data_IF_292685290356
#
_entry.id   IF_292685290356
#
_cell.length_a   1.000
_cell.length_b   1.000
_cell.length_c   1.000
_cell.angle_alpha   90.00
_cell.angle_beta   90.00
_cell.angle_gamma   90.00
#
_symmetry.space_group_name_H-M   'P 1'
#
loop_
_entity.id
_entity.type
_entity.pdbx_description
1 polymer ?
#
# COMPACT_ATOMS: atom_id res chain seq x y z
N UNK A 1 22.08 -16.43 18.50
CA UNK A 1 22.19 -16.59 17.17
C UNK A 1 21.04 -17.74 17.12
N UNK A 2 19.59 -16.81 16.59
CA UNK A 2 18.22 -17.81 16.68
C UNK A 2 18.49 -17.82 15.40
N UNK A 3 18.14 -19.09 14.85
CA UNK A 3 17.65 -19.74 13.74
C UNK A 3 16.33 -18.97 13.08
N UNK A 4 16.69 -18.18 12.17
CA UNK A 4 15.38 -17.32 11.29
C UNK A 4 14.67 -18.65 10.64
N UNK A 5 13.32 -19.11 11.05
CA UNK A 5 12.66 -19.83 10.92
C UNK A 5 12.08 -18.96 9.62
N UNK A 6 12.21 -20.14 8.47
CA UNK A 6 11.89 -20.00 7.01
C UNK A 6 10.05 -19.90 7.04
N UNK A 7 9.52 -18.99 8.05
CA UNK A 7 8.07 -18.85 7.95
C UNK A 7 7.85 -18.52 6.25
N UNK A 8 6.89 -18.99 5.60
CA UNK A 8 6.20 -18.86 4.16
C UNK A 8 5.30 -17.12 4.66
N UNK A 9 6.08 -16.52 4.14
CA UNK A 9 4.93 -14.85 4.55
C UNK A 9 3.89 -15.70 4.44
N UNK A 10 3.33 -14.56 5.02
CA UNK A 10 1.70 -14.67 5.35
C UNK A 10 0.88 -13.82 4.30
N UNK A 11 -0.72 -14.95 3.48
CA UNK A 11 -0.90 -14.32 2.23
C UNK A 11 -1.38 -12.53 1.81
N UNK A 12 -1.56 -12.11 3.24
CA UNK A 12 -1.89 -10.49 3.57
C UNK A 12 -0.47 -9.85 2.95
N UNK A 13 0.64 -10.29 2.66
CA UNK A 13 1.85 -9.81 1.81
C UNK A 13 1.52 -10.05 0.68
N UNK A 14 1.45 -11.32 -0.29
CA UNK A 14 1.54 -11.26 -1.80
C UNK A 14 -0.14 -10.25 -2.29
N UNK A 15 -1.02 -10.29 -1.47
CA UNK A 15 -2.26 -9.54 -1.61
C UNK A 15 -2.24 -8.24 -1.67
N UNK A 16 -1.58 -7.47 -0.39
CA UNK A 16 -0.64 -6.47 -0.68
C UNK A 16 -0.02 -5.87 -2.02
N UNK A 17 1.18 -6.69 -2.21
CA UNK A 17 2.02 -6.30 -3.31
C UNK A 17 1.10 -6.32 -4.73
N UNK A 18 0.10 -7.11 -4.60
CA UNK A 18 -0.69 -7.29 -6.07
C UNK A 18 -1.41 -5.88 -5.82
N UNK A 19 -2.24 -5.66 -5.30
CA UNK A 19 -3.14 -4.17 -4.81
C UNK A 19 -2.16 -3.31 -5.08
N UNK A 20 -1.56 -3.34 -4.82
CA UNK A 20 0.07 -2.08 -4.82
C UNK A 20 0.29 -1.64 -5.74
N UNK A 21 1.04 -3.09 -6.61
CA UNK A 21 1.72 -2.90 -8.19
C UNK A 21 0.73 -2.33 -8.85
N UNK A 22 -0.74 -2.75 -8.68
CA UNK A 22 -1.85 -1.83 -9.42
C UNK A 22 -2.00 -0.49 -9.33
N UNK A 23 -2.27 -0.10 -8.17
CA UNK A 23 -2.38 1.12 -7.66
C UNK A 23 -1.03 2.14 -8.45
N UNK A 24 0.37 1.31 -8.33
CA UNK A 24 1.17 2.45 -8.73
C UNK A 24 0.95 1.97 -10.34
N UNK A 25 1.17 1.30 -11.24
CA UNK A 25 0.78 1.21 -12.08
C UNK A 25 -0.23 1.94 -13.18
N UNK A 26 -1.06 2.15 -12.45
CA UNK A 26 -2.34 3.02 -12.65
C UNK A 26 -1.82 4.82 -12.61
N UNK A 27 -1.34 5.11 -11.22
CA UNK A 27 -0.21 6.00 -11.00
C UNK A 27 0.85 6.80 -11.91
N UNK A 28 1.83 5.68 -11.99
CA UNK A 28 2.58 5.93 -13.05
C UNK A 28 2.21 6.68 -14.53
N UNK A 29 0.89 5.95 -14.93
CA UNK A 29 0.68 6.60 -16.24
C UNK A 29 0.11 7.39 -15.66
N UNK A 30 -1.08 7.85 -14.80
CA UNK A 30 -1.43 9.15 -14.44
C UNK A 30 -0.54 10.56 -14.40
N UNK A 31 0.61 10.03 -13.93
CA UNK A 31 1.78 11.29 -13.78
C UNK A 31 2.48 11.28 -15.11
N UNK A 32 2.50 10.66 -15.72
CA UNK A 32 2.72 11.13 -17.33
C UNK A 32 1.94 11.73 -17.61
N UNK A 33 0.73 12.35 -17.19
CA UNK A 33 -0.32 13.63 -17.90
C UNK A 33 -0.21 14.69 -17.20
N UNK A 34 0.17 14.77 -15.94
CA UNK A 34 -0.41 15.95 -15.00
C UNK A 34 1.29 16.14 -14.53
N UNK A 35 2.17 17.40 -14.49
CA UNK A 35 3.29 18.55 -14.28
C UNK A 35 2.26 19.17 -12.99
N UNK A 36 2.09 18.25 -12.05
CA UNK A 36 1.84 18.59 -10.34
C UNK A 36 3.14 18.74 -9.93
N UNK A 37 4.06 19.48 -8.89
CA UNK A 37 4.56 19.63 -8.36
C UNK A 37 4.50 18.77 -6.63
N UNK A 38 5.48 17.92 -6.40
CA UNK A 38 5.05 17.27 -5.22
C UNK A 38 4.82 18.09 -4.47
N UNK A 39 3.59 17.67 -3.31
CA UNK A 39 3.65 17.91 -2.12
C UNK A 39 4.64 17.97 -1.05
N UNK A 40 5.22 18.90 -0.38
CA UNK A 40 6.48 18.55 -0.05
C UNK A 40 6.52 17.52 1.23
N UNK A 41 5.39 17.26 1.96
CA UNK A 41 5.13 15.45 2.77
C UNK A 41 5.34 14.81 1.58
N UNK A 42 4.96 15.00 0.79
CA UNK A 42 4.93 13.87 -0.15
C UNK A 42 6.26 13.54 -0.36
N UNK A 43 6.81 14.50 -0.74
CA UNK A 43 8.73 14.46 -1.47
C UNK A 43 9.32 13.91 -0.71
N UNK A 44 9.07 13.57 0.92
CA UNK A 44 10.20 12.88 1.22
C UNK A 44 9.72 11.62 1.24
N UNK A 45 8.42 11.10 0.99
CA UNK A 45 8.67 9.29 0.52
C UNK A 45 9.11 9.23 -0.89
N UNK A 46 9.73 10.04 -1.55
CA UNK A 46 9.71 9.45 -3.21
C UNK A 46 11.78 9.67 -3.12
N UNK A 47 11.83 8.52 -3.93
CA UNK A 47 13.10 8.09 -4.05
C UNK A 47 13.70 8.78 -5.49
N UNK A 48 14.78 9.32 -5.52
CA UNK A 48 15.00 9.60 -7.50
C UNK A 48 15.34 8.78 -8.30
N UNK A 49 15.23 7.20 -7.77
CA UNK A 49 14.96 6.15 -9.21
C UNK A 49 14.17 4.79 -8.48
N UNK A 50 13.15 4.23 -9.23
CA UNK A 50 12.69 3.54 -8.55
C UNK A 50 13.57 2.28 -7.93
N UNK A 51 13.16 1.77 -6.74
CA UNK A 51 14.24 0.79 -6.24
C UNK A 51 13.97 -0.51 -7.44
N UNK A 52 15.46 -1.44 -7.18
CA UNK A 52 15.06 -2.71 -7.92
C UNK A 52 14.71 -3.47 -7.33
N UNK A 53 14.40 -3.58 -6.30
CA UNK A 53 13.60 -4.71 -5.55
C UNK A 53 12.68 -4.70 -5.70
N UNK A 54 11.17 -5.36 -6.25
CA UNK A 54 9.95 -5.83 -6.19
C UNK A 54 9.38 -5.49 -5.19
N UNK A 55 7.61 -4.57 -5.07
CA UNK A 55 7.30 -4.44 -4.31
C UNK A 55 6.81 -5.67 -2.91
N UNK A 56 6.51 -6.98 -3.55
CA UNK A 56 6.86 -8.37 -2.91
C UNK A 56 7.89 -8.59 -2.27
N UNK A 57 9.04 -8.70 -3.15
CA UNK A 57 10.31 -8.92 -1.93
C UNK A 57 10.69 -8.06 -1.13
N UNK A 58 10.47 -6.56 -0.97
CA UNK A 58 10.17 -5.71 -0.33
C UNK A 58 9.47 -5.77 1.21
N UNK A 59 8.09 -6.51 1.19
CA UNK A 59 7.46 -6.48 2.14
C UNK A 59 7.55 -7.69 2.85
N UNK A 60 8.01 -8.90 1.63
CA UNK A 60 8.84 -10.18 2.44
C UNK A 60 10.13 -9.93 3.18
N UNK A 61 10.80 -9.11 2.49
CA UNK A 61 11.98 -8.45 3.17
C UNK A 61 11.76 -7.86 4.69
N UNK A 62 10.59 -7.14 4.91
CA UNK A 62 10.28 -6.85 6.11
C UNK A 62 9.58 -7.58 7.15
N UNK A 63 8.74 -8.72 6.56
CA UNK A 63 7.97 -9.61 7.31
C UNK A 63 9.29 -10.25 8.29
N UNK A 64 10.44 -10.96 7.09
CA UNK A 64 11.04 -11.71 7.94
C UNK A 64 12.13 -10.48 9.31
N UNK A 65 11.73 -9.43 9.13
CA UNK A 65 12.51 -8.78 9.77
C UNK A 65 12.07 -8.18 11.34
N UNK A 66 10.78 -7.85 10.76
CA UNK A 66 9.94 -7.41 11.51
C UNK A 66 9.64 -7.62 12.98
N UNK A 67 9.64 -9.33 12.70
CA UNK A 67 8.63 -9.65 13.56
C UNK A 67 7.26 -9.76 14.36
N UNK A 68 6.77 -9.34 13.74
CA UNK A 68 5.50 -8.50 13.77
C UNK A 68 4.05 -9.19 13.16
N UNK A 69 3.35 -9.02 13.93
CA UNK A 69 1.52 -9.89 13.27
C UNK A 69 1.52 -9.34 11.99
N UNK A 70 1.09 -10.58 11.02
CA UNK A 70 0.12 -10.25 9.89
C UNK A 70 -0.92 -9.14 10.16
N UNK A 71 -1.57 -8.92 11.17
CA UNK A 71 -2.39 -7.68 11.49
C UNK A 71 -1.83 -5.93 11.38
N UNK A 72 -0.25 -6.44 11.12
CA UNK A 72 0.67 -5.04 11.13
C UNK A 72 0.37 -4.64 9.58
N UNK A 73 0.17 -5.14 9.31
CA UNK A 73 0.34 -5.17 7.23
C UNK A 73 -1.12 -4.85 6.98
N UNK A 74 -2.15 -5.09 7.32
CA UNK A 74 -3.64 -4.84 7.23
C UNK A 74 -3.85 -3.27 7.87
N UNK A 75 -3.26 -2.95 9.17
CA UNK A 75 -3.28 -1.56 9.55
C UNK A 75 -2.45 -0.64 8.78
N UNK A 76 -0.69 -1.20 8.02
CA UNK A 76 -0.45 -0.76 7.50
C UNK A 76 -1.16 -0.14 6.34
N UNK A 77 -1.76 -1.13 6.25
CA UNK A 77 -2.81 -0.69 4.25
C UNK A 77 -4.01 0.60 4.58
N UNK A 78 -4.35 0.34 6.06
CA UNK A 78 -5.63 1.84 6.50
C UNK A 78 -4.25 2.62 6.11
N UNK A 79 -3.52 2.50 6.98
CA UNK A 79 -2.69 3.59 6.94
C UNK A 79 -2.39 4.62 5.92
N UNK A 80 -2.23 3.90 4.33
CA UNK A 80 -1.50 4.26 3.46
C UNK A 80 -2.89 5.07 2.48
N UNK A 81 -4.12 4.25 2.89
CA UNK A 81 -5.58 4.76 2.30
C UNK A 81 -5.48 6.37 2.96
N UNK A 82 -5.23 6.14 4.30
CA UNK A 82 -5.64 7.42 4.83
C UNK A 82 -4.79 8.56 4.60
N UNK A 83 -3.50 7.84 4.53
CA UNK A 83 -2.41 9.45 3.95
C UNK A 83 -2.61 9.59 2.78
N UNK A 84 -3.15 8.45 1.77
CA UNK A 84 -3.29 9.34 0.07
C UNK A 84 -4.63 9.82 -0.11
N UNK A 85 -5.64 9.54 1.17
CA UNK A 85 -7.06 10.65 1.35
C UNK A 85 -6.81 12.00 1.48
N UNK A 86 -6.24 11.95 2.59
CA UNK A 86 -5.73 13.71 3.33
C UNK A 86 -4.71 14.70 2.88
N UNK A 87 -4.01 14.14 1.52
CA UNK A 87 -2.88 14.31 0.49
C UNK A 87 -3.46 13.92 -1.11
N UNK A 88 -4.71 14.30 -1.50
CA UNK A 88 -5.10 14.11 -2.77
C UNK A 88 -3.99 13.97 -4.09
N UNK A 89 -3.24 14.77 -4.14
CA UNK A 89 -1.92 15.44 -4.85
C UNK A 89 -1.38 14.03 -4.56
N UNK A 90 -1.48 13.31 -3.47
CA UNK A 90 -0.05 12.30 -3.19
C UNK A 90 -0.75 10.83 -4.07
N UNK A 91 -0.20 10.75 -5.45
CA UNK A 91 -0.33 9.24 -5.61
C UNK A 91 0.55 8.13 -5.05
N UNK A 92 0.50 7.12 -4.96
CA UNK A 92 1.04 6.02 -4.76
C UNK A 92 1.68 5.43 -5.55
N UNK A 93 2.81 5.58 -5.85
CA UNK A 93 3.49 5.43 -7.37
C UNK A 93 4.83 4.59 -7.29
N UNK A 94 5.41 4.28 -8.33
CA UNK A 94 6.65 3.47 -8.41
C UNK A 94 8.01 4.20 -7.43
N UNK A 95 7.65 5.50 -7.26
CA UNK A 95 8.95 6.09 -6.65
C UNK A 95 8.65 6.22 -5.60
N UNK A 96 7.82 6.30 -4.57
CA UNK A 96 7.45 6.34 -3.42
C UNK A 96 6.86 5.40 -2.57
N UNK A 97 6.23 4.00 -3.33
CA UNK A 97 5.81 2.91 -2.69
C UNK A 97 6.54 2.09 -1.33
N UNK A 98 7.81 1.93 -1.78
CA UNK A 98 8.89 1.27 -0.87
C UNK A 98 8.78 2.28 0.68
N UNK A 99 8.89 3.08 0.46
CA UNK A 99 9.23 4.25 1.31
C UNK A 99 7.93 4.31 2.27
N UNK A 100 7.25 4.41 1.61
CA UNK A 100 5.45 4.39 2.36
C UNK A 100 5.57 2.89 2.95
N UNK A 101 5.41 2.14 2.37
CA UNK A 101 4.97 0.59 3.31
C UNK A 101 5.79 0.68 4.08
N UNK A 102 7.41 0.79 4.05
CA UNK A 102 8.04 0.99 5.15
C UNK A 102 7.96 1.80 6.25
N UNK A 103 7.23 2.74 6.52
CA UNK A 103 6.77 3.72 7.52
C UNK A 103 5.63 3.14 8.01
N UNK A 104 4.59 3.16 6.92
CA UNK A 104 3.20 2.89 7.44
C UNK A 104 3.75 1.28 8.52
N UNK A 105 4.31 0.67 8.17
CA UNK A 105 4.42 -1.02 8.89
C UNK A 105 4.63 -0.61 10.17
N UNK A 106 6.16 0.08 10.11
CA UNK A 106 6.90 1.02 11.22
C UNK A 106 5.93 1.75 12.22
N UNK A 107 4.66 1.97 11.70
CA UNK A 107 3.99 2.97 12.31
C UNK A 107 2.97 1.97 13.08
N UNK A 108 2.84 1.10 12.39
CA UNK A 108 1.95 0.06 12.85
C UNK A 108 2.12 -0.76 14.00
N UNK A 109 3.65 -1.55 13.57
CA UNK A 109 4.35 -2.33 14.66
C UNK A 109 4.10 -1.22 16.21
N UNK A 110 4.94 -0.42 15.89
CA UNK A 110 5.01 0.59 17.42
C UNK A 110 3.45 0.58 18.05
N UNK A 111 2.54 0.91 17.17
CA UNK A 111 1.13 1.11 18.14
C UNK A 111 1.04 0.03 18.07
N UNK A 112 0.54 -1.17 17.74
CA UNK A 112 0.15 -2.43 17.62
C UNK A 112 0.68 -3.43 18.78
N UNK A 113 2.26 -3.51 18.67
CA UNK A 113 3.08 -3.92 19.02
C UNK A 113 3.28 -3.85 20.73
N UNK A 114 3.08 -5.06 21.45
CA UNK A 114 4.10 -4.64 22.82
C UNK A 114 5.44 -5.10 23.01
N UNK A 115 6.18 -5.66 22.24
CA UNK A 115 7.80 -5.48 21.81
C UNK A 115 7.77 -4.82 20.20
N UNK A 116 8.83 -4.39 20.06
CA UNK A 116 8.85 -3.81 18.87
C UNK A 116 10.86 -3.10 18.96
N UNK A 117 11.18 -3.25 17.05
CA UNK A 117 12.36 -2.73 17.08
C UNK A 117 11.91 -1.41 17.02
N UNK A 118 13.33 -0.66 17.01
CA UNK A 118 13.43 0.99 16.99
C UNK A 118 13.39 1.18 15.15
N UNK A 119 14.02 2.61 15.13
CA UNK A 119 13.90 3.29 13.65
C UNK A 119 15.64 2.58 13.19
N UNK A 120 16.15 2.85 14.11
CA UNK A 120 17.28 2.48 13.52
C UNK A 120 17.64 0.75 12.88
N UNK A 121 16.95 -0.10 13.52
CA UNK A 121 16.66 -1.32 13.00
C UNK A 121 15.77 -1.54 11.96
N UNK A 122 14.80 -1.05 11.52
CA UNK A 122 13.66 -0.28 10.25
C UNK A 122 14.57 0.26 9.06
N UNK A 123 15.01 1.52 9.47
CA UNK A 123 16.56 1.74 8.46
C UNK A 123 17.29 0.56 7.98
N UNK A 124 18.07 0.10 8.46
CA UNK A 124 18.62 -1.02 8.21
C UNK A 124 17.76 -2.57 7.41
N UNK A 125 16.68 -2.22 7.91
CA UNK A 125 15.58 -3.40 6.96
C UNK A 125 15.38 -2.70 5.77
N UNK A 126 15.07 -1.49 6.03
CA UNK A 126 14.40 -0.26 4.94
C UNK A 126 15.64 0.05 3.66
N UNK A 127 17.23 -0.21 4.12
CA UNK A 127 18.40 0.32 3.13
C UNK A 127 18.19 1.52 3.32
N UNK A 128 18.14 2.17 4.24
CA UNK A 128 17.90 3.96 4.67
C UNK A 128 19.10 4.42 5.41
N UNK A 129 19.05 5.18 5.66
CA UNK A 129 19.78 5.92 7.30
C UNK A 129 19.05 6.24 8.25
N UNK A 130 19.34 6.01 9.43
CA UNK A 130 18.59 6.31 10.67
C UNK A 130 18.22 7.71 10.60
N UNK A 131 18.57 8.72 9.81
CA UNK A 131 17.98 9.88 9.78
C UNK A 131 16.91 10.08 8.47
N UNK A 132 16.95 9.38 7.81
CA UNK A 132 16.13 9.40 6.54
C UNK A 132 14.68 8.73 7.67
N UNK A 133 15.01 7.30 8.30
CA UNK A 133 13.69 6.71 8.86
C UNK A 133 12.82 7.55 9.85
N UNK A 134 13.82 8.48 10.60
CA UNK A 134 13.26 9.02 11.89
C UNK A 134 12.56 10.23 11.37
N UNK A 135 12.99 11.30 10.15
CA UNK A 135 12.30 12.27 9.34
C UNK A 135 10.97 11.36 8.50
N UNK A 136 10.94 10.55 7.52
CA UNK A 136 9.84 9.13 7.20
C UNK A 136 8.85 9.27 8.39
N UNK A 137 9.05 8.86 9.52
CA UNK A 137 7.83 8.17 10.35
C UNK A 137 7.32 9.66 11.35
N UNK A 138 8.31 10.74 11.41
CA UNK A 138 7.54 12.38 11.57
C UNK A 138 6.80 12.76 10.46
N UNK A 139 6.87 12.76 9.30
CA UNK A 139 6.37 12.91 8.23
C UNK A 139 4.97 12.21 7.76
N UNK A 140 5.18 11.08 8.03
CA UNK A 140 4.10 9.73 7.82
C UNK A 140 2.89 10.15 9.42
N UNK A 141 3.37 10.39 10.46
CA UNK A 141 2.47 10.70 11.47
C UNK A 141 1.81 11.68 10.96
N UNK A 142 2.61 12.75 10.98
CA UNK A 142 1.87 14.25 10.63
C UNK A 142 0.64 13.71 9.03
N UNK A 143 1.30 13.25 8.42
CA UNK A 143 0.57 13.31 7.19
C UNK A 143 -0.81 12.46 7.32
N UNK A 144 -0.87 11.45 8.26
CA UNK A 144 -2.43 10.52 9.16
C UNK A 144 -2.77 11.23 9.77
N UNK A 145 -2.34 12.57 10.32
CA UNK A 145 -3.36 13.82 11.33
C UNK A 145 -2.81 12.58 12.71
N UNK A 146 -2.04 12.00 13.38
CA UNK A 146 -1.91 10.56 14.22
C UNK A 146 -3.42 9.86 14.39
N UNK A 147 -4.02 9.92 13.35
CA UNK A 147 -4.97 8.99 13.41
C UNK A 147 -4.68 7.64 13.24
N UNK A 148 -4.17 6.80 14.51
CA UNK A 148 -3.83 5.45 14.13
C UNK A 148 -4.32 4.33 14.82
N UNK A 149 -5.59 5.07 15.57
CA UNK A 149 -6.78 4.22 16.29
C UNK A 149 -7.66 3.43 15.11
N UNK A 150 -7.57 2.09 14.81
CA UNK A 150 -8.12 1.46 13.88
C UNK A 150 -9.01 0.23 14.91
N UNK A 151 -10.70 0.93 14.40
CA UNK A 151 -11.49 0.00 15.16
C UNK A 151 -11.76 -0.98 14.93
N UNK A 152 -12.20 -2.35 15.61
CA UNK A 152 -12.13 -3.37 14.83
C UNK A 152 -13.02 -3.55 13.91
N UNK A 153 -14.13 -2.77 13.84
CA UNK A 153 -15.40 -2.38 12.36
C UNK A 153 -14.48 -2.32 11.52
N UNK A 154 -13.40 -1.71 11.37
CA UNK A 154 -12.46 -0.71 10.33
C UNK A 154 -11.65 -1.89 9.92
N UNK A 155 -11.15 -2.42 10.96
CA UNK A 155 -10.05 -3.89 10.84
C UNK A 155 -10.66 -4.73 9.87
N UNK A 156 -12.05 -5.18 9.85
CA UNK A 156 -12.22 -6.31 9.51
C UNK A 156 -13.13 -5.88 8.12
N UNK A 157 -13.58 -4.32 8.02
CA UNK A 157 -14.14 -4.47 6.46
C UNK A 157 -12.92 -4.45 5.28
N UNK A 158 -11.38 -3.69 6.13
CA UNK A 158 -10.14 -4.23 5.60
C UNK A 158 -9.82 -5.38 4.99
N UNK A 159 -9.82 -6.16 6.08
CA UNK A 159 -9.99 -7.27 5.81
C UNK A 159 -11.01 -8.62 4.89
N UNK A 160 -11.77 -7.59 4.71
CA UNK A 160 -12.90 -8.46 4.42
C UNK A 160 -12.46 -7.88 2.39
N UNK A 161 -12.05 -6.83 2.40
CA UNK A 161 -11.61 -5.98 1.21
C UNK A 161 -10.44 -6.90 0.60
N UNK A 162 -9.48 -7.28 1.35
CA UNK A 162 -8.20 -7.93 0.86
C UNK A 162 -8.37 -8.88 0.85
N UNK A 163 -9.07 -10.04 1.24
CA UNK A 163 -9.64 -11.54 0.77
C UNK A 163 -10.54 -11.06 -0.61
N UNK A 164 -11.56 -10.45 -0.88
CA UNK A 164 -12.12 -10.52 -2.27
C UNK A 164 -10.61 -10.46 -3.13
N UNK A 165 -10.34 -9.29 -3.06
CA UNK A 165 -8.84 -8.81 -4.20
C UNK A 165 -8.01 -10.25 -4.43
N UNK A 166 -7.97 -11.38 -3.08
CA UNK A 166 -7.30 -12.32 -3.24
C UNK A 166 -8.51 -13.19 -4.06
N UNK A 167 -9.32 -13.28 -4.26
CA UNK A 167 -10.26 -14.47 -4.76
C UNK A 167 -10.16 -13.89 -6.13
N UNK A 168 -9.99 -12.55 -6.38
CA UNK A 168 -10.40 -12.19 -7.76
C UNK A 168 -8.65 -12.58 -8.30
N UNK A 169 -7.41 -12.98 -7.61
CA UNK A 169 -6.62 -13.24 -8.64
C UNK A 169 -6.05 -14.60 -8.29
N UNK A 170 -7.46 -15.40 -7.88
CA UNK A 170 -6.86 -16.63 -7.43
C UNK A 170 -8.32 -17.69 -8.73
N UNK A 171 -8.70 -17.01 -9.29
CA UNK A 171 -9.77 -17.09 -10.42
C UNK A 171 -8.62 -17.73 -11.45
N UNK A 172 -9.31 -18.96 -11.95
CA UNK A 172 -8.86 -19.34 -12.84
C UNK A 172 -9.14 -18.78 -14.45
N UNK A 173 -7.96 -19.08 -15.48
CA UNK A 173 -8.53 -17.87 -16.43
C UNK A 173 -9.43 -18.20 -17.25
N UNK A 174 -10.92 -17.89 -17.76
CA UNK A 174 -12.00 -18.19 -18.42
C UNK A 174 -11.43 -19.25 -19.62
N UNK A 175 -12.44 -20.42 -19.62
CA UNK A 175 -12.01 -21.02 -20.64
C UNK A 175 -11.62 -20.72 -22.11
N UNK A 176 -11.37 -20.74 -22.98
CA UNK A 176 -10.66 -19.83 -24.41
C UNK A 176 -12.79 -20.01 -24.93
N UNK A 177 -12.55 -18.72 -24.70
CA UNK A 177 -14.43 -18.73 -25.57
C UNK A 177 -14.14 -19.14 -27.12
N UNK A 178 -14.96 -20.20 -27.55
CA UNK A 178 -15.08 -21.34 -28.48
C UNK A 178 -15.70 -20.17 -29.27
N UNK A 179 -15.10 -20.01 -30.82
CA UNK A 179 -15.34 -18.77 -31.94
C UNK A 179 -17.33 -19.73 -32.43
N UNK A 180 -17.78 -19.37 -31.50
CA UNK A 180 -19.47 -19.38 -31.81
C UNK A 180 -20.23 -18.09 -32.19
N UNK A 181 -20.40 -18.21 -33.48
CA UNK A 181 -21.03 -17.37 -34.23
C UNK A 181 -21.48 -16.51 -33.54
N UNK A 182 -21.55 -15.19 -34.20
CA UNK A 182 -22.06 -13.85 -34.27
C UNK A 182 -23.46 -14.01 -33.99
N UNK A 183 -24.15 -14.13 -33.05
CA UNK A 183 -25.54 -13.20 -32.95
C UNK A 183 -25.38 -12.07 -31.84
N UNK A 184 -25.07 -10.51 -32.60
CA UNK A 184 -25.62 -9.25 -31.69
C UNK A 184 -27.14 -9.41 -31.01
N UNK A 185 -26.70 -9.57 -29.63
CA UNK A 185 -27.96 -9.02 -28.69
C UNK A 185 -27.05 -7.99 -27.51
N UNK A 186 -27.42 -6.74 -27.35
CA UNK A 186 -26.71 -6.07 -26.25
C UNK A 186 -27.51 -6.26 -24.56
N UNK A 187 -26.87 -6.47 -23.92
CA UNK A 187 -27.36 -5.87 -22.28
C UNK A 187 -26.35 -5.00 -21.58
N UNK A 188 -26.32 -3.83 -21.75
CA UNK A 188 -25.82 -2.87 -20.48
C UNK A 188 -25.51 -3.12 -19.07
N UNK A 189 -25.07 -3.53 -18.52
CA UNK A 189 -24.48 -3.30 -16.96
C UNK A 189 -23.31 -3.26 -16.54
N UNK A 190 -22.27 -2.25 -15.99
CA UNK A 190 -21.18 -2.65 -15.69
C UNK A 190 -20.40 -1.49 -15.33
N UNK A 191 -20.84 -0.33 -15.30
CA UNK A 191 -19.76 1.05 -15.21
C UNK A 191 -20.45 1.78 -13.95
N UNK A 192 -19.67 1.43 -12.88
CA UNK A 192 -19.63 2.39 -11.52
C UNK A 192 -18.88 1.26 -10.32
N UNK A 193 -17.50 1.33 -10.23
CA UNK A 193 -17.36 2.25 -9.07
C UNK A 193 -15.47 2.49 -8.61
N UNK A 194 -15.22 3.04 -9.82
CA UNK A 194 -13.65 3.72 -9.57
C UNK A 194 -14.16 5.23 -10.60
N UNK A 195 -15.13 6.08 -9.59
CA UNK A 195 -15.25 6.82 -10.60
C UNK A 195 -15.75 8.28 -9.22
N UNK A 196 -14.86 9.37 -9.18
CA UNK A 196 -15.12 10.63 -8.44
C UNK A 196 -15.23 10.27 -7.21
N UNK A 197 -14.36 10.94 -6.25
CA UNK A 197 -14.22 11.83 -5.68
C UNK A 197 -13.07 13.17 -5.92
N UNK A 198 -13.39 13.49 -6.65
CA UNK A 198 -12.88 15.19 -6.93
C UNK A 198 -14.44 15.81 -6.57
N UNK A 199 -14.39 16.09 -5.23
CA UNK A 199 -15.14 17.31 -4.49
C UNK A 199 -14.11 18.11 -4.23
N UNK A 200 -14.06 19.26 -5.37
CA UNK A 200 -13.72 20.74 -5.07
C UNK A 200 -14.87 21.16 -3.89
N UNK A 201 -14.24 22.12 -3.12
CA UNK A 201 -15.02 22.85 -2.20
C UNK A 201 -14.35 24.12 -2.32
N UNK A 202 -15.09 25.22 -2.89
CA UNK A 202 -14.81 26.63 -2.94
C UNK A 202 -16.31 27.18 -2.60
N UNK A 203 -15.97 27.90 -2.13
CA UNK A 203 -16.66 29.45 -1.08
C UNK A 203 -18.08 29.04 -0.46
N UNK A 204 -18.34 29.03 0.43
CA UNK A 204 -18.87 30.61 1.25
C UNK A 204 -17.98 30.82 2.55
#
# INVERSE_FOLDING_TARGET
>A
MAELRREDPPRVVSVLSSVLRRVMELNDLAIHGRLAAPHPRASAFHVPRVPGISVQSYLERIFRHADCSPTCYVVAYVYLERFAQRHPPVFINSLNVHLLLLTSILTAVKFMERIHYDNAYFARVGGITLMEMNNLEVNFLFGVGFELNVTPTVFYSYCSRLREEMYLLESPPAPPRSPSCLTEEESDSGSWLFERRSSTYIDE
#
